data_IF_462636034088
#
_entry.id   IF_462636034088
#
_cell.length_a   1.000
_cell.length_b   1.000
_cell.length_c   1.000
_cell.angle_alpha   90.00
_cell.angle_beta   90.00
_cell.angle_gamma   90.00
#
_symmetry.space_group_name_H-M   'P 1'
#
loop_
_entity.id
_entity.type
_entity.pdbx_description
1 polymer ?
#
# COMPACT_ATOMS: atom_id res chain seq x y z
N UNK A 1 -17.35 -78.11 31.00
CA UNK A 1 -18.21 -77.12 29.64
C UNK A 1 -17.05 -76.93 28.94
N UNK A 2 -17.30 -77.43 27.27
CA UNK A 2 -16.37 -78.05 26.32
C UNK A 2 -15.70 -76.90 25.65
N UNK A 3 -14.81 -77.12 25.41
CA UNK A 3 -13.21 -76.07 24.27
C UNK A 3 -13.99 -76.73 22.95
N UNK A 4 -13.22 -75.51 22.07
CA UNK A 4 -13.39 -75.76 21.00
C UNK A 4 -12.13 -74.74 20.26
N UNK A 5 -11.57 -76.31 19.38
CA UNK A 5 -10.53 -76.78 18.60
C UNK A 5 -11.06 -75.68 17.32
N UNK A 6 -10.31 -74.95 16.61
CA UNK A 6 -8.81 -75.47 15.46
C UNK A 6 -9.29 -76.07 14.36
N UNK A 7 -9.07 -75.61 13.55
CA UNK A 7 -8.27 -75.56 12.11
C UNK A 7 -8.21 -74.59 11.19
N UNK A 8 -6.73 -74.44 10.55
CA UNK A 8 -6.43 -74.17 9.55
C UNK A 8 -6.78 -74.27 7.78
N UNK A 9 -7.00 -73.22 7.02
CA UNK A 9 -7.19 -73.99 5.55
C UNK A 9 -6.97 -72.89 4.40
N UNK A 10 -5.73 -71.93 4.33
CA UNK A 10 -5.63 -71.90 3.13
C UNK A 10 -4.56 -72.96 2.21
N UNK A 11 -4.64 -73.27 0.89
CA UNK A 11 -3.91 -72.12 0.03
C UNK A 11 -4.34 -72.18 -1.58
N UNK A 12 -3.32 -71.32 -2.47
CA UNK A 12 -2.89 -71.40 -3.19
C UNK A 12 -3.14 -70.49 -4.28
N UNK A 13 -2.18 -69.02 -4.48
CA UNK A 13 -0.93 -69.34 -5.52
C UNK A 13 -1.77 -69.92 -7.33
N UNK A 14 -1.16 -69.20 -7.60
CA UNK A 14 -0.59 -69.24 -9.00
C UNK A 14 -0.54 -68.12 -10.31
N UNK A 15 1.02 -67.36 -9.89
CA UNK A 15 1.70 -67.34 -10.89
C UNK A 15 1.74 -66.76 -12.15
N UNK A 16 2.05 -65.67 -12.41
CA UNK A 16 2.25 -65.66 -13.74
C UNK A 16 3.70 -66.28 -14.54
N UNK A 17 3.86 -66.28 -16.11
CA UNK A 17 5.04 -65.40 -16.34
C UNK A 17 5.03 -65.66 -18.37
N UNK A 18 6.35 -64.16 -18.33
CA UNK A 18 7.02 -64.48 -19.29
C UNK A 18 6.18 -64.13 -20.59
N UNK A 19 7.09 -63.56 -21.79
CA UNK A 19 8.35 -63.10 -22.27
C UNK A 19 8.24 -62.17 -23.56
N UNK A 20 9.58 -61.34 -23.34
CA UNK A 20 9.91 -60.92 -24.73
C UNK A 20 9.99 -60.57 -25.99
N UNK A 21 10.41 -59.24 -26.46
CA UNK A 21 10.51 -58.95 -28.28
C UNK A 21 10.95 -57.53 -28.12
N UNK A 22 12.27 -57.74 -27.98
CA UNK A 22 12.92 -56.74 -28.95
C UNK A 22 12.63 -56.81 -30.36
N UNK A 23 12.86 -55.62 -31.37
CA UNK A 23 13.22 -54.90 -32.21
C UNK A 23 12.91 -53.33 -32.40
N UNK A 24 13.68 -52.02 -32.89
CA UNK A 24 14.53 -52.15 -33.89
C UNK A 24 14.62 -51.18 -34.98
N UNK A 25 15.10 -50.32 -34.37
CA UNK A 25 15.72 -48.70 -35.28
C UNK A 25 14.01 -48.40 -36.53
N UNK A 26 14.11 -46.41 -36.19
CA UNK A 26 14.40 -45.93 -37.20
C UNK A 26 14.16 -44.59 -36.81
N UNK A 27 15.57 -43.32 -37.06
CA UNK A 27 15.54 -42.13 -36.81
C UNK A 27 14.62 -41.33 -37.75
N UNK A 28 14.25 -40.14 -36.73
CA UNK A 28 14.58 -38.62 -37.96
C UNK A 28 14.94 -37.93 -36.74
N UNK A 29 16.42 -37.43 -37.43
CA UNK A 29 16.76 -35.88 -36.77
C UNK A 29 16.93 -34.67 -37.40
N UNK A 30 16.68 -33.62 -37.02
CA UNK A 30 17.12 -32.49 -37.02
C UNK A 30 17.02 -31.43 -36.32
N UNK A 31 17.60 -30.59 -35.93
CA UNK A 31 17.20 -29.35 -34.55
C UNK A 31 17.65 -27.98 -35.43
N UNK A 32 16.83 -26.94 -34.71
CA UNK A 32 17.48 -25.45 -34.79
C UNK A 32 17.57 -24.93 -33.63
N UNK A 33 18.92 -24.60 -33.77
CA UNK A 33 19.84 -24.07 -32.55
C UNK A 33 19.20 -22.28 -32.18
N UNK A 34 19.85 -21.80 -31.50
CA UNK A 34 19.36 -20.45 -31.15
C UNK A 34 21.18 -19.94 -30.94
N UNK A 35 21.41 -18.84 -31.64
CA UNK A 35 22.78 -18.28 -31.24
C UNK A 35 22.64 -17.32 -29.90
N UNK A 36 23.80 -17.69 -29.21
CA UNK A 36 24.16 -16.38 -28.27
C UNK A 36 25.44 -15.96 -29.39
N UNK A 37 25.01 -14.40 -29.01
CA UNK A 37 26.66 -12.92 -29.51
C UNK A 37 26.96 -12.57 -28.36
N UNK A 38 27.78 -12.90 -27.58
CA UNK A 38 28.82 -11.88 -27.16
C UNK A 38 29.64 -10.67 -27.14
N UNK A 39 30.21 -10.16 -27.01
CA UNK A 39 31.16 -8.58 -26.98
C UNK A 39 31.04 -7.81 -27.76
N UNK A 40 31.20 -6.24 -28.15
CA UNK A 40 32.21 -5.69 -27.26
C UNK A 40 31.62 -4.26 -27.18
N UNK A 41 32.13 -3.22 -26.78
CA UNK A 41 32.55 -1.84 -26.81
C UNK A 41 32.79 -1.11 -27.89
N UNK A 42 31.73 -0.02 -28.03
CA UNK A 42 32.51 0.96 -29.02
C UNK A 42 31.50 2.21 -29.74
N UNK A 43 31.95 3.21 -28.36
CA UNK A 43 31.63 4.83 -28.91
C UNK A 43 33.17 5.46 -29.25
N UNK A 44 33.35 6.52 -30.17
CA UNK A 44 32.47 7.51 -30.78
C UNK A 44 32.38 8.26 -32.08
N UNK A 45 30.79 9.14 -32.56
CA UNK A 45 31.65 10.20 -33.07
C UNK A 45 30.45 11.00 -33.30
N UNK A 46 30.44 12.41 -33.40
CA UNK A 46 29.56 13.41 -32.87
C UNK A 46 29.49 13.75 -35.10
N UNK A 47 28.30 13.97 -34.87
CA UNK A 47 28.22 14.90 -36.85
C UNK A 47 26.81 15.66 -36.10
N UNK A 48 27.00 17.46 -36.23
CA UNK A 48 26.52 18.16 -36.40
C UNK A 48 25.58 18.82 -37.37
N UNK A 49 24.69 18.69 -37.14
CA UNK A 49 23.87 20.04 -38.35
C UNK A 49 22.42 20.70 -37.42
N UNK A 50 22.62 22.04 -37.13
CA UNK A 50 21.83 23.61 -37.69
C UNK A 50 21.04 22.74 -38.84
N UNK A 51 19.52 23.28 -38.16
CA UNK A 51 18.54 24.34 -38.24
C UNK A 51 17.42 24.39 -38.51
N UNK A 52 17.24 25.45 -38.02
CA UNK A 52 15.24 25.71 -37.42
C UNK A 52 13.98 26.06 -38.89
N UNK A 53 13.44 26.09 -38.92
CA UNK A 53 12.72 26.85 -39.33
C UNK A 53 10.81 26.52 -38.57
N UNK A 54 10.23 27.80 -37.90
CA UNK A 54 8.92 28.34 -37.81
C UNK A 54 8.00 28.41 -38.81
N UNK A 55 6.86 28.43 -38.66
CA UNK A 55 5.55 28.97 -39.52
C UNK A 55 5.06 28.36 -40.51
N UNK A 56 3.42 28.60 -39.92
CA UNK A 56 2.44 29.14 -40.75
C UNK A 56 1.91 28.10 -42.43
N UNK A 57 0.66 27.91 -43.06
CA UNK A 57 -0.47 28.50 -42.61
C UNK A 57 -2.11 27.55 -43.98
N UNK A 58 -3.21 27.00 -43.33
CA UNK A 58 -3.95 27.04 -44.24
C UNK A 58 -4.06 26.42 -45.46
N UNK A 59 -4.87 25.23 -45.29
CA UNK A 59 -5.93 25.33 -46.24
C UNK A 59 -6.34 23.48 -46.22
N UNK A 60 -7.57 22.94 -45.66
CA UNK A 60 -9.14 23.84 -46.33
C UNK A 60 -9.56 22.50 -46.81
N UNK A 61 -10.38 21.69 -46.04
CA UNK A 61 -11.75 20.99 -46.40
C UNK A 61 -12.33 20.44 -45.28
N UNK A 62 -13.58 20.75 -44.84
CA UNK A 62 -14.85 19.78 -44.29
C UNK A 62 -15.50 19.06 -45.04
N UNK A 63 -16.35 18.20 -44.67
CA UNK A 63 -17.07 17.31 -45.83
C UNK A 63 -18.19 17.45 -45.41
N UNK A 64 -19.35 18.10 -45.57
CA UNK A 64 -20.82 17.97 -45.59
C UNK A 64 -21.49 16.55 -45.59
N UNK A 65 -22.31 16.20 -45.04
CA UNK A 65 -23.76 15.01 -45.91
C UNK A 65 -25.34 15.72 -45.98
N UNK A 66 -25.19 15.90 -47.26
CA UNK A 66 -26.77 16.94 -47.46
C UNK A 66 -27.92 15.89 -46.74
N UNK A 67 -29.04 16.32 -45.93
CA UNK A 67 -30.24 16.29 -46.22
C UNK A 67 -31.28 15.12 -46.45
N UNK A 68 -32.49 15.57 -45.75
CA UNK A 68 -33.48 16.40 -45.32
C UNK A 68 -34.67 15.96 -45.01
N UNK A 69 -35.67 17.03 -44.31
CA UNK A 69 -36.94 16.92 -44.44
C UNK A 69 -37.72 17.69 -43.47
N UNK A 70 -38.19 19.09 -43.34
CA UNK A 70 -38.93 20.08 -42.51
C UNK A 70 -40.39 19.76 -42.81
N UNK A 71 -41.49 20.06 -41.37
CA UNK A 71 -42.52 20.59 -41.80
C UNK A 71 -42.57 21.25 -40.42
N UNK A 72 -43.37 22.56 -40.19
CA UNK A 72 -43.06 23.55 -39.62
C UNK A 72 -43.84 23.36 -38.09
N UNK A 73 -43.57 24.71 -37.56
CA UNK A 73 -44.24 25.13 -36.06
C UNK A 73 -43.44 26.49 -35.72
N UNK A 74 -44.15 27.54 -35.63
CA UNK A 74 -43.84 28.42 -35.47
C UNK A 74 -43.75 28.58 -33.97
N UNK A 75 -42.74 30.07 -33.08
CA UNK A 75 -42.97 30.54 -31.80
C UNK A 75 -42.06 29.66 -30.62
N UNK A 76 -41.53 30.30 -29.60
CA UNK A 76 -40.84 32.02 -29.85
C UNK A 76 -39.62 32.33 -29.27
N UNK A 77 -38.90 33.04 -29.65
CA UNK A 77 -37.63 33.30 -28.84
C UNK A 77 -37.52 34.00 -27.33
N UNK A 78 -37.10 33.03 -26.64
CA UNK A 78 -36.13 33.35 -25.40
C UNK A 78 -34.93 33.92 -25.51
N UNK A 79 -34.85 34.90 -24.53
CA UNK A 79 -33.75 35.42 -24.47
C UNK A 79 -32.56 34.28 -24.07
N UNK A 80 -31.38 34.83 -24.92
CA UNK A 80 -30.04 33.83 -24.49
C UNK A 80 -29.64 34.16 -23.00
N UNK A 81 -29.73 33.63 -22.05
CA UNK A 81 -28.76 33.15 -20.77
C UNK A 81 -27.36 33.25 -21.46
N UNK A 82 -26.33 33.86 -21.39
CA UNK A 82 -25.34 33.91 -21.19
C UNK A 82 -25.11 32.52 -20.36
N UNK A 83 -24.19 31.59 -21.51
CA UNK A 83 -23.13 30.36 -20.43
C UNK A 83 -22.32 30.98 -19.78
N UNK A 84 -21.98 30.65 -18.34
CA UNK A 84 -20.84 30.50 -17.78
C UNK A 84 -19.55 30.00 -18.30
N UNK A 85 -19.03 30.81 -18.69
CA UNK A 85 -17.58 30.00 -19.48
C UNK A 85 -17.07 29.44 -18.15
N UNK A 86 -16.77 28.11 -17.88
CA UNK A 86 -16.06 27.41 -16.65
C UNK A 86 -14.83 27.62 -16.94
N UNK A 87 -13.67 28.28 -16.74
CA UNK A 87 -12.44 28.54 -16.50
C UNK A 87 -11.86 27.10 -15.59
N UNK A 88 -11.77 26.16 -15.67
CA UNK A 88 -10.91 25.50 -14.73
C UNK A 88 -9.58 25.69 -14.51
N UNK A 89 -9.57 26.28 -13.28
CA UNK A 89 -7.81 26.68 -12.95
C UNK A 89 -7.44 25.49 -11.76
N UNK A 90 -6.88 25.10 -12.38
CA UNK A 90 -5.57 23.89 -11.62
C UNK A 90 -4.75 24.98 -10.76
N UNK A 91 -4.75 25.66 -9.65
CA UNK A 91 -4.47 25.61 -8.32
C UNK A 91 -5.05 26.39 -7.19
N UNK A 92 -5.22 25.60 -6.12
CA UNK A 92 -5.64 26.41 -4.99
C UNK A 92 -5.36 27.67 -4.52
N UNK A 93 -5.73 28.60 -4.83
CA UNK A 93 -5.78 29.90 -4.27
C UNK A 93 -6.14 29.92 -3.02
N UNK A 94 -5.37 30.40 -1.74
CA UNK A 94 -5.77 30.71 -0.39
C UNK A 94 -6.20 31.88 -0.28
N UNK A 95 -7.24 32.01 1.13
CA UNK A 95 -7.98 33.63 1.30
C UNK A 95 -7.04 34.28 2.27
N UNK A 96 -6.64 35.11 2.02
CA UNK A 96 -5.98 36.13 2.73
C UNK A 96 -6.21 36.28 4.37
N UNK A 97 -5.05 36.07 4.83
CA UNK A 97 -5.43 36.07 6.63
C UNK A 97 -5.57 37.49 6.88
N UNK A 98 -6.71 38.00 7.56
CA UNK A 98 -7.31 39.47 8.25
C UNK A 98 -6.23 39.67 9.06
N UNK A 99 -5.13 40.58 8.51
CA UNK A 99 -3.83 41.34 9.63
C UNK A 99 -4.68 42.48 10.83
N UNK A 100 -4.30 41.56 12.07
CA UNK A 100 -4.16 42.58 12.79
C UNK A 100 -3.07 43.29 13.04
N UNK A 101 -3.43 44.72 12.84
CA UNK A 101 -2.13 45.93 12.75
C UNK A 101 -1.46 46.13 14.56
N UNK A 102 -0.37 45.40 14.49
CA UNK A 102 0.46 46.15 15.80
C UNK A 102 1.51 47.44 15.39
N UNK A 103 1.15 48.38 16.17
CA UNK A 103 1.90 49.65 16.00
C UNK A 103 3.47 49.49 16.54
N UNK A 104 4.03 49.50 14.98
CA UNK A 104 5.61 49.85 15.01
C UNK A 104 5.77 50.92 16.49
N UNK A 105 6.81 50.75 17.09
CA UNK A 105 7.45 51.55 17.67
C UNK A 105 9.26 51.39 17.18
N UNK A 106 9.62 52.57 16.92
CA UNK A 106 10.93 52.43 16.11
C UNK A 106 12.21 52.24 17.23
N UNK A 107 13.08 51.57 17.22
CA UNK A 107 14.40 51.49 18.36
C UNK A 107 14.99 52.86 17.63
N UNK A 108 15.67 53.34 18.97
CA UNK A 108 16.87 54.50 18.86
C UNK A 108 18.09 54.01 18.08
N UNK A 109 19.08 54.66 17.93
CA UNK A 109 19.91 54.45 17.27
C UNK A 109 21.26 54.46 18.18
N UNK A 110 22.06 53.81 18.33
CA UNK A 110 23.33 53.17 19.14
C UNK A 110 24.51 53.13 18.70
N UNK A 111 25.42 53.45 19.23
CA UNK A 111 26.74 53.24 18.52
C UNK A 111 27.11 51.65 18.19
N UNK A 112 27.63 51.98 16.55
CA UNK A 112 27.91 50.73 16.62
C UNK A 112 29.80 50.61 16.44
N UNK A 113 30.49 49.64 17.42
CA UNK A 113 31.66 49.18 17.51
C UNK A 113 31.94 48.53 16.56
N UNK A 114 33.09 48.58 15.76
CA UNK A 114 33.82 47.27 14.68
C UNK A 114 34.13 46.32 15.65
N UNK A 115 34.10 45.39 15.10
CA UNK A 115 35.02 44.14 15.82
C UNK A 115 36.05 43.88 15.18
N UNK A 116 37.40 43.62 15.37
CA UNK A 116 38.56 43.15 15.00
C UNK A 116 38.98 42.26 14.32
N UNK A 117 39.67 42.40 13.03
CA UNK A 117 39.80 41.35 11.93
C UNK A 117 40.75 40.30 12.27
N UNK A 118 40.59 39.35 13.12
CA UNK A 118 41.34 37.81 12.99
C UNK A 118 40.59 36.34 13.52
N UNK A 119 39.69 36.35 12.09
CA UNK A 119 39.41 35.02 12.51
C UNK A 119 39.66 34.04 11.45
N UNK A 120 40.51 32.73 11.39
CA UNK A 120 40.69 32.01 10.11
C UNK A 120 39.56 31.32 9.86
N UNK A 121 39.53 31.01 8.71
CA UNK A 121 37.89 30.17 8.34
C UNK A 121 38.07 28.68 8.95
N UNK A 122 37.42 28.26 10.16
CA UNK A 122 37.21 27.52 10.54
C UNK A 122 36.06 26.36 9.46
N UNK A 123 37.28 25.50 9.21
CA UNK A 123 36.78 24.52 7.93
C UNK A 123 35.88 23.68 8.74
N UNK A 124 34.94 23.87 9.07
CA UNK A 124 33.42 22.93 9.82
C UNK A 124 34.21 21.50 9.62
N UNK A 125 35.31 20.78 10.05
CA UNK A 125 35.19 19.27 10.41
C UNK A 125 33.94 18.92 11.37
N UNK A 126 33.08 18.12 10.40
CA UNK A 126 32.04 17.12 11.16
C UNK A 126 32.72 16.76 12.29
N UNK A 127 32.51 17.00 13.77
CA UNK A 127 32.64 16.01 14.24
C UNK A 127 32.12 14.53 14.38
N UNK A 128 32.66 13.55 15.03
CA UNK A 128 31.57 12.19 15.07
C UNK A 128 30.28 12.11 15.81
N UNK A 129 29.31 12.43 14.63
CA UNK A 129 27.87 11.96 15.15
C UNK A 129 28.01 10.53 16.30
N UNK A 130 28.14 11.05 17.23
CA UNK A 130 27.54 10.14 18.07
C UNK A 130 25.75 9.99 18.64
N UNK A 131 25.26 8.93 18.17
CA UNK A 131 23.64 8.52 18.11
C UNK A 131 23.15 8.70 16.63
N UNK A 132 24.18 7.98 15.65
CA UNK A 132 23.60 6.90 14.78
C UNK A 132 23.29 5.50 15.33
N UNK A 133 22.20 5.10 15.88
CA UNK A 133 22.08 4.04 15.78
C UNK A 133 21.77 3.43 14.58
N UNK A 134 22.80 2.32 14.68
CA UNK A 134 23.24 1.32 13.22
C UNK A 134 22.09 1.47 12.48
N UNK A 135 21.61 1.56 11.59
CA UNK A 135 20.67 1.34 10.24
C UNK A 135 20.77 -0.01 10.63
N UNK A 136 20.32 -1.05 10.85
CA UNK A 136 19.77 -2.70 11.07
C UNK A 136 20.23 -2.47 9.57
N UNK A 137 21.08 -3.63 9.14
CA UNK A 137 21.46 -3.87 7.83
C UNK A 137 20.34 -3.98 7.35
N UNK A 138 19.29 -2.91 6.78
CA UNK A 138 18.08 -2.66 5.74
C UNK A 138 18.87 -3.54 3.99
N UNK A 139 17.96 -4.65 4.12
CA UNK A 139 18.29 -5.43 3.14
C UNK A 139 16.81 -4.43 2.21
N UNK A 140 17.52 -3.87 1.14
CA UNK A 140 16.69 -3.21 0.25
C UNK A 140 16.02 -3.90 -0.52
N UNK A 141 15.97 -5.45 -0.88
CA UNK A 141 15.45 -6.07 -1.42
C UNK A 141 14.40 -6.86 -0.67
N UNK A 142 13.93 -6.48 0.61
CA UNK A 142 13.24 -7.78 1.59
C UNK A 142 12.03 -8.18 0.63
N UNK A 143 10.92 -6.77 0.35
CA UNK A 143 10.08 -6.62 0.11
C UNK A 143 9.95 -7.51 -1.24
N UNK A 144 11.31 -6.91 -2.22
CA UNK A 144 11.18 -7.75 -3.63
C UNK A 144 11.23 -9.22 -3.51
N UNK A 145 11.87 -10.08 -2.45
CA UNK A 145 12.16 -11.03 -2.35
C UNK A 145 11.20 -11.96 -2.07
N UNK A 146 9.98 -11.44 -1.43
CA UNK A 146 8.95 -11.98 -0.70
C UNK A 146 8.61 -12.85 -2.03
N UNK A 147 8.16 -14.52 -1.34
CA UNK A 147 7.47 -15.76 -2.48
C UNK A 147 6.37 -14.98 -3.01
N UNK A 148 6.55 -15.57 -4.13
CA UNK A 148 4.85 -14.99 -5.40
C UNK A 148 3.73 -15.95 -4.48
N UNK A 149 2.21 -15.44 -4.91
CA UNK A 149 1.57 -15.80 -4.71
C UNK A 149 1.26 -17.20 -5.32
N UNK A 150 1.75 -17.56 -6.91
CA UNK A 150 1.92 -18.50 -7.78
C UNK A 150 2.99 -19.91 -7.32
N UNK A 151 4.01 -19.61 -5.81
CA UNK A 151 4.74 -20.20 -5.51
C UNK A 151 4.38 -20.23 -4.15
N UNK A 152 2.94 -20.13 -3.14
CA UNK A 152 2.68 -20.32 -1.74
C UNK A 152 1.44 -21.28 -2.13
N UNK A 153 1.25 -21.90 -0.62
CA UNK A 153 0.03 -22.40 -1.04
C UNK A 153 -1.51 -22.06 -1.15
N UNK A 154 -2.58 -22.44 -1.42
CA UNK A 154 -3.71 -21.64 -1.35
C UNK A 154 -4.49 -20.86 -0.31
N UNK A 155 -4.70 -19.92 -0.81
CA UNK A 155 -5.25 -18.56 0.34
C UNK A 155 -6.68 -19.08 0.62
N UNK A 156 -6.97 -19.79 1.86
CA UNK A 156 -8.40 -19.39 2.39
C UNK A 156 -8.58 -18.46 2.84
N UNK A 157 -10.07 -17.85 2.78
CA UNK A 157 -10.57 -16.60 2.64
C UNK A 157 -11.76 -16.53 3.71
N UNK A 158 -11.23 -16.31 4.96
CA UNK A 158 -12.70 -16.22 5.80
C UNK A 158 -13.39 -14.61 5.96
N UNK A 159 -15.11 -15.16 5.14
CA UNK A 159 -15.55 -13.64 5.77
C UNK A 159 -15.80 -13.81 3.97
N UNK A 160 -16.80 -13.63 3.49
CA UNK A 160 -17.26 -13.24 1.70
C UNK A 160 -17.50 -11.79 2.25
N UNK A 161 -17.08 -10.46 2.65
CA UNK A 161 -17.49 -9.04 2.44
C UNK A 161 -16.31 -8.76 1.20
N UNK A 162 -16.77 -7.04 1.31
CA UNK A 162 -16.12 -6.75 0.03
C UNK A 162 -14.54 -6.86 0.33
N UNK A 163 -14.11 -6.84 1.25
CA UNK A 163 -12.23 -6.72 1.71
C UNK A 163 -11.96 -7.99 1.00
N UNK A 164 -12.88 -8.93 2.07
CA UNK A 164 -11.91 -10.41 1.51
C UNK A 164 -12.12 -10.51 -0.06
N UNK A 165 -13.54 -10.37 -0.27
CA UNK A 165 -13.36 -10.85 -2.41
C UNK A 165 -12.35 -9.86 -2.74
N UNK A 166 -11.88 -8.64 -2.59
CA UNK A 166 -11.40 -7.86 -3.22
C UNK A 166 -9.67 -8.74 -2.83
N UNK A 167 -9.67 -9.27 -1.71
CA UNK A 167 -8.33 -9.76 -1.48
C UNK A 167 -8.51 -11.28 -2.12
N UNK A 168 -8.89 -11.73 -2.39
CA UNK A 168 -9.21 -13.47 -3.21
C UNK A 168 -8.86 -12.99 -4.58
N UNK A 169 -9.68 -11.86 -5.34
CA UNK A 169 -9.47 -11.33 -6.42
C UNK A 169 -7.65 -10.44 -6.51
N UNK A 170 -7.49 -10.04 -6.19
CA UNK A 170 -5.90 -9.92 -6.23
C UNK A 170 -4.71 -10.70 -6.00
N UNK A 171 -5.10 -11.26 -4.99
CA UNK A 171 -4.25 -13.02 -4.97
C UNK A 171 -4.29 -13.72 -6.16
N UNK A 172 -5.45 -13.85 -6.62
CA UNK A 172 -5.94 -14.65 -8.04
C UNK A 172 -4.78 -14.02 -8.89
N UNK A 173 -5.26 -12.46 -9.85
CA UNK A 173 -4.76 -11.76 -10.11
C UNK A 173 -2.97 -11.53 -10.00
N UNK A 174 -2.56 -12.13 -9.12
CA UNK A 174 -1.31 -12.34 -8.48
C UNK A 174 -0.79 -13.56 -8.69
N UNK A 175 -1.53 -14.28 -9.69
CA UNK A 175 -0.97 -16.24 -9.98
C UNK A 175 -1.19 -17.18 -8.72
N UNK A 176 -1.92 -16.55 -7.84
CA UNK A 176 -2.31 -17.20 -6.42
C UNK A 176 -3.34 -18.49 -6.62
N UNK A 177 -3.61 -19.81 -5.98
CA UNK A 177 -4.30 -20.64 -6.05
C UNK A 177 -5.47 -19.80 -4.81
N UNK A 178 -6.68 -20.00 -5.15
CA UNK A 178 -7.64 -19.56 -4.07
C UNK A 178 -8.16 -21.42 -3.15
N UNK A 179 -8.02 -21.53 -2.03
CA UNK A 179 -8.68 -22.56 -1.65
C UNK A 179 -10.25 -21.95 -1.21
N UNK A 180 -10.93 -22.43 -0.18
CA UNK A 180 -11.88 -22.45 0.62
C UNK A 180 -12.33 -20.83 0.64
N UNK A 181 -13.46 -20.59 0.45
CA UNK A 181 -14.08 -18.87 0.89
C UNK A 181 -15.30 -19.27 1.24
N UNK A 182 -14.74 -18.69 3.15
CA UNK A 182 -15.79 -19.82 4.24
C UNK A 182 -16.77 -18.32 4.31
N UNK A 183 -17.88 -18.69 3.78
CA UNK A 183 -19.20 -17.68 4.30
C UNK A 183 -19.58 -18.32 6.12
N UNK A 184 -20.91 -17.19 6.39
CA UNK A 184 -20.80 -16.94 8.09
C UNK A 184 -21.96 -18.26 8.39
N UNK A 185 -21.52 -19.02 9.32
CA UNK A 185 -21.68 -20.35 9.91
C UNK A 185 -21.23 -21.67 8.72
N UNK A 186 -20.71 -21.69 7.56
CA UNK A 186 -19.84 -22.65 7.01
C UNK A 186 -18.99 -23.09 8.02
N UNK A 187 -18.76 -24.53 8.45
CA UNK A 187 -17.51 -25.62 8.73
C UNK A 187 -16.50 -25.48 7.56
N UNK A 188 -15.31 -25.14 8.67
CA UNK A 188 -13.91 -25.01 7.45
C UNK A 188 -13.18 -25.27 8.41
N UNK A 189 -11.40 -26.13 7.94
CA UNK A 189 -10.37 -26.37 8.56
C UNK A 189 -9.71 -24.89 7.57
N UNK A 190 -8.30 -24.24 8.78
CA UNK A 190 -7.43 -24.03 8.11
C UNK A 190 -6.64 -24.69 7.45
N UNK A 191 -6.06 -24.38 6.16
CA UNK A 191 -5.09 -24.78 4.99
C UNK A 191 -4.72 -23.87 4.48
N UNK A 192 -3.31 -23.89 4.21
CA UNK A 192 -1.99 -22.80 3.66
C UNK A 192 -1.82 -21.78 4.40
N UNK A 193 -2.81 -21.11 3.78
CA UNK A 193 -2.59 -19.51 4.43
C UNK A 193 -4.12 -18.88 4.33
N UNK A 194 -4.65 -18.00 5.59
CA UNK A 194 -5.46 -17.22 6.21
C UNK A 194 -5.62 -16.28 5.67
N UNK A 195 -6.42 -15.45 5.02
CA UNK A 195 -7.37 -14.17 5.14
C UNK A 195 -8.75 -14.09 5.35
N UNK A 196 -8.14 -13.45 6.87
CA UNK A 196 -9.42 -13.47 7.74
C UNK A 196 -10.26 -12.10 7.84
N UNK A 197 -11.56 -11.82 7.00
CA UNK A 197 -12.14 -10.37 7.01
C UNK A 197 -13.43 -10.78 7.73
N UNK A 198 -14.34 -11.14 8.68
CA UNK A 198 -15.29 -11.39 9.50
C UNK A 198 -15.61 -9.53 10.28
N UNK A 199 -16.43 -10.00 11.40
CA UNK A 199 -16.89 -9.27 12.20
C UNK A 199 -16.29 -9.31 13.75
N UNK A 200 -16.33 -8.20 14.41
CA UNK A 200 -15.27 -8.48 15.66
C UNK A 200 -15.72 -9.60 16.15
N UNK A 201 -16.44 -10.17 16.64
CA UNK A 201 -16.89 -11.38 17.70
C UNK A 201 -16.72 -12.83 16.88
N UNK A 202 -16.33 -12.69 15.74
CA UNK A 202 -15.53 -13.84 15.38
C UNK A 202 -14.47 -14.07 15.09
N UNK A 203 -13.61 -12.85 14.95
CA UNK A 203 -12.15 -12.33 14.86
C UNK A 203 -11.27 -13.84 15.32
N UNK A 204 -11.37 -13.19 16.86
CA UNK A 204 -10.46 -14.20 18.00
C UNK A 204 -10.77 -15.68 17.77
N UNK A 205 -12.12 -16.21 17.51
CA UNK A 205 -12.08 -17.50 17.28
C UNK A 205 -11.64 -18.12 16.39
N UNK A 206 -11.72 -17.06 14.66
CA UNK A 206 -11.06 -17.55 13.68
C UNK A 206 -9.45 -17.48 14.06
N UNK A 207 -9.11 -16.83 14.31
CA UNK A 207 -7.63 -16.79 15.18
C UNK A 207 -6.85 -17.83 15.58
N UNK A 208 -8.11 -17.90 16.64
CA UNK A 208 -7.66 -19.50 17.48
C UNK A 208 -7.62 -20.66 16.90
N UNK A 209 -8.41 -21.00 15.83
CA UNK A 209 -8.62 -21.93 15.09
C UNK A 209 -7.21 -22.20 14.09
N UNK A 210 -6.57 -20.93 13.46
CA UNK A 210 -5.96 -21.07 12.77
C UNK A 210 -4.28 -20.96 13.66
N UNK A 211 -4.12 -20.79 14.61
CA UNK A 211 -3.07 -20.56 15.32
C UNK A 211 -3.08 -22.07 15.92
N UNK A 212 -4.26 -22.74 16.70
CA UNK A 212 -4.23 -24.43 16.74
C UNK A 212 -3.97 -25.10 16.17
N UNK A 213 -4.16 -25.02 14.48
CA UNK A 213 -3.66 -25.45 13.85
C UNK A 213 -2.16 -25.61 12.95
N UNK A 214 -1.66 -24.47 13.39
CA UNK A 214 -0.05 -24.37 13.29
C UNK A 214 -0.11 -23.36 11.59
N UNK A 215 -1.43 -22.66 11.00
CA UNK A 215 -1.43 -22.22 9.64
C UNK A 215 -1.12 -20.10 9.75
N UNK A 216 -0.54 -19.82 9.42
CA UNK A 216 -0.48 -18.42 9.57
C UNK A 216 -1.55 -18.08 8.93
N UNK A 217 -1.89 -16.64 9.49
CA UNK A 217 -2.98 -15.99 9.19
C UNK A 217 -3.02 -14.61 9.63
N UNK A 218 -3.90 -13.90 8.51
CA UNK A 218 -3.40 -12.09 7.93
C UNK A 218 -4.89 -11.69 8.56
N UNK A 219 -5.64 -11.06 9.46
CA UNK A 219 -6.56 -10.32 9.59
C UNK A 219 -7.00 -9.13 9.13
N UNK A 220 -7.85 -9.11 8.34
CA UNK A 220 -8.63 -7.44 8.14
C UNK A 220 -9.39 -6.79 8.88
N UNK A 221 -10.14 -8.02 9.89
CA UNK A 221 -11.23 -7.44 11.34
C UNK A 221 -10.64 -6.57 12.15
N UNK A 222 -11.45 -5.52 12.54
CA UNK A 222 -11.53 -4.12 13.51
C UNK A 222 -12.11 -4.66 15.19
N UNK A 223 -11.86 -4.28 15.82
CA UNK A 223 -12.88 -4.18 17.29
C UNK A 223 -12.55 -5.34 17.82
N UNK A 224 -11.30 -6.13 17.84
CA UNK A 224 -10.83 -7.49 18.78
C UNK A 224 -9.64 -6.90 19.26
N UNK A 225 -9.17 -5.70 18.97
CA UNK A 225 -7.79 -5.55 19.89
C UNK A 225 -7.71 -5.69 21.57
N UNK A 226 -8.63 -6.05 21.91
CA UNK A 226 -8.97 -6.37 23.76
C UNK A 226 -8.41 -7.33 24.11
N UNK A 227 -8.50 -8.58 23.01
CA UNK A 227 -7.52 -9.82 23.05
C UNK A 227 -6.47 -10.28 22.06
N UNK A 228 -5.45 -9.00 21.80
CA UNK A 228 -4.35 -8.96 21.30
C UNK A 228 -3.25 -9.80 22.38
N UNK A 229 -3.04 -10.01 23.55
CA UNK A 229 -2.21 -10.02 24.64
C UNK A 229 -2.66 -11.32 24.41
N UNK A 230 -4.10 -12.13 24.45
CA UNK A 230 -3.32 -13.57 24.94
C UNK A 230 -3.47 -13.81 23.46
N UNK A 231 -4.14 -13.27 22.01
CA UNK A 231 -3.75 -13.89 20.77
C UNK A 231 -2.13 -13.53 20.73
N UNK A 232 -1.32 -13.28 21.14
CA UNK A 232 0.31 -12.85 21.11
C UNK A 232 0.76 -13.93 21.71
N UNK A 233 0.49 -14.24 22.67
CA UNK A 233 0.83 -15.48 23.68
C UNK A 233 0.75 -17.32 22.72
N UNK A 234 -0.75 -17.41 22.44
CA UNK A 234 -0.85 -18.23 21.72
C UNK A 234 0.06 -18.66 20.51
N UNK A 235 0.01 -17.29 19.56
CA UNK A 235 0.76 -17.88 18.19
C UNK A 235 2.07 -17.94 18.68
N UNK A 236 2.76 -17.46 20.07
CA UNK A 236 4.65 -17.23 20.06
C UNK A 236 4.31 -18.92 20.91
N UNK A 237 3.30 -19.60 21.45
CA UNK A 237 3.72 -21.11 22.05
C UNK A 237 3.51 -21.98 21.25
N UNK A 238 2.33 -21.94 19.96
CA UNK A 238 2.05 -22.59 19.05
C UNK A 238 3.01 -22.73 17.97
N UNK A 239 3.83 -21.59 17.65
CA UNK A 239 4.74 -21.23 16.79
C UNK A 239 4.24 -20.50 15.38
N UNK A 240 3.11 -20.14 15.56
CA UNK A 240 2.10 -19.30 14.20
C UNK A 240 2.20 -18.20 14.34
N UNK A 241 2.24 -17.66 12.85
CA UNK A 241 2.21 -16.29 12.70
C UNK A 241 1.01 -15.59 12.22
N UNK A 242 1.21 -14.39 12.90
CA UNK A 242 -0.46 -14.11 12.75
C UNK A 242 0.17 -12.83 12.49
N UNK A 243 -0.56 -11.89 11.18
CA UNK A 243 -0.70 -10.55 10.76
C UNK A 243 -1.82 -9.57 11.11
N UNK A 244 -1.53 -8.38 11.49
CA UNK A 244 -3.27 -7.55 11.74
C UNK A 244 -2.91 -6.03 11.52
N UNK A 245 -4.11 -5.73 10.78
CA UNK A 245 -4.08 -4.57 10.46
C UNK A 245 -5.42 -4.11 9.94
N UNK A 246 -6.01 -2.74 10.55
CA UNK A 246 -7.04 -2.10 10.47
C UNK A 246 -7.15 -1.01 9.59
N UNK A 247 -5.78 -1.26 8.33
CA UNK A 247 -5.25 -0.58 6.60
C UNK A 247 -4.58 -1.60 6.04
N UNK A 248 -4.35 -1.94 5.35
CA UNK A 248 -3.42 -2.63 4.59
C UNK A 248 -2.88 -1.90 3.48
N UNK A 249 -2.95 -0.47 3.33
CA UNK A 249 -2.54 0.15 2.00
C UNK A 249 -0.81 0.56 2.30
N UNK A 250 0.40 0.10 1.78
CA UNK A 250 1.45 0.17 2.06
C UNK A 250 1.90 2.17 2.02
N UNK A 251 0.99 2.54 1.03
CA UNK A 251 0.90 4.02 0.88
C UNK A 251 0.61 4.70 2.49
N UNK A 252 -0.51 4.49 3.13
CA UNK A 252 -0.74 5.30 4.27
C UNK A 252 0.11 5.00 4.92
N UNK A 253 0.74 3.69 5.72
CA UNK A 253 2.03 3.45 6.41
C UNK A 253 3.29 3.92 6.27
N UNK A 254 3.62 4.08 4.99
CA UNK A 254 4.43 5.07 4.76
C UNK A 254 4.40 6.00 4.43
N UNK A 255 3.06 6.78 4.52
CA UNK A 255 3.08 8.35 5.21
C UNK A 255 3.12 8.61 6.51
N UNK A 256 2.59 7.41 7.50
CA UNK A 256 2.54 7.66 9.16
C UNK A 256 3.97 7.80 9.42
N UNK A 257 5.00 6.93 8.72
CA UNK A 257 6.33 6.94 9.14
C UNK A 257 7.25 7.76 8.80
N UNK A 258 6.97 8.46 7.84
CA UNK A 258 7.17 9.91 6.98
C UNK A 258 6.71 10.73 7.69
N UNK A 259 5.76 11.15 8.10
CA UNK A 259 4.96 11.75 8.93
C UNK A 259 5.52 12.21 10.53
N UNK A 260 5.87 10.62 10.76
CA UNK A 260 6.66 10.52 11.84
C UNK A 260 7.75 11.44 12.02
N UNK A 261 8.30 11.10 11.53
CA UNK A 261 10.16 11.49 11.51
C UNK A 261 9.88 12.85 11.36
N UNK A 262 9.11 13.14 9.82
CA UNK A 262 9.10 15.06 9.32
C UNK A 262 8.82 15.71 11.07
N UNK A 263 7.30 15.52 11.68
CA UNK A 263 7.05 15.61 12.62
C UNK A 263 8.49 16.28 14.31
N UNK A 264 9.40 15.00 14.13
CA UNK A 264 10.34 14.94 14.81
C UNK A 264 11.30 16.06 14.32
N UNK A 265 11.71 16.73 13.03
CA UNK A 265 12.34 17.63 12.48
C UNK A 265 11.77 18.98 12.86
N UNK A 266 10.30 18.89 12.47
CA UNK A 266 9.49 20.01 12.18
C UNK A 266 9.30 21.04 13.92
N UNK A 267 9.53 20.01 15.23
CA UNK A 267 9.21 20.27 16.72
C UNK A 267 10.61 20.94 17.15
N UNK A 268 12.21 20.67 16.13
CA UNK A 268 13.20 21.49 16.72
C UNK A 268 12.89 23.61 16.42
N UNK A 269 11.54 23.37 15.15
CA UNK A 269 11.72 24.78 14.88
C UNK A 269 10.16 25.78 15.17
N UNK A 270 10.78 26.90 15.55
CA UNK A 270 9.88 28.09 15.72
C UNK A 270 8.68 28.65 14.85
N UNK A 271 7.49 29.17 15.05
CA UNK A 271 7.09 29.41 14.13
C UNK A 271 5.74 28.46 13.01
N UNK A 272 6.18 27.37 13.23
CA UNK A 272 5.11 26.16 12.45
C UNK A 272 4.11 25.52 13.14
N UNK A 273 2.87 25.64 12.62
CA UNK A 273 1.54 24.98 13.30
C UNK A 273 1.42 24.00 12.24
N UNK A 274 1.10 22.70 12.80
CA UNK A 274 0.50 21.82 12.45
C UNK A 274 -0.77 21.45 12.32
N UNK A 275 -1.03 20.84 10.87
CA UNK A 275 -3.04 20.61 11.08
C UNK A 275 -2.77 19.38 10.01
N UNK A 276 -3.62 18.64 9.66
CA UNK A 276 -4.26 18.08 9.24
C UNK A 276 -5.70 17.72 8.62
N UNK A 277 -5.44 17.87 6.79
CA UNK A 277 -7.23 18.34 6.46
C UNK A 277 -7.29 16.68 5.75
N UNK A 278 -8.91 15.99 5.74
CA UNK A 278 -8.92 15.01 4.57
C UNK A 278 -10.07 15.10 3.98
N UNK A 279 -10.32 14.47 3.16
CA UNK A 279 -11.51 14.60 2.12
C UNK A 279 -11.89 13.19 1.75
N UNK A 280 -13.08 12.87 1.90
CA UNK A 280 -13.52 11.47 1.50
C UNK A 280 -14.89 11.30 0.78
N UNK A 281 -15.52 10.64 0.27
CA UNK A 281 -17.06 10.35 -0.42
C UNK A 281 -17.68 10.28 0.48
N UNK A 282 -19.11 11.20 0.09
CA UNK A 282 -20.41 11.85 1.08
C UNK A 282 -21.01 10.48 1.74
N UNK A 283 -21.12 9.50 1.30
CA UNK A 283 -20.95 8.35 2.30
C UNK A 283 -20.66 7.83 3.30
N UNK A 284 -19.12 8.40 3.27
CA UNK A 284 -18.50 7.96 4.52
C UNK A 284 -18.76 8.73 5.99
N UNK A 285 -18.97 8.08 6.82
CA UNK A 285 -20.26 8.14 8.04
C UNK A 285 -18.86 8.96 9.14
N UNK A 286 -17.66 8.43 9.51
CA UNK A 286 -16.99 8.64 10.73
C UNK A 286 -16.54 10.08 10.03
N UNK A 287 -16.12 10.52 10.69
CA UNK A 287 -15.27 12.25 10.69
C UNK A 287 -14.78 12.53 12.31
N UNK A 288 -13.19 12.74 12.44
CA UNK A 288 -12.48 12.46 11.38
C UNK A 288 -12.21 10.83 10.88
N UNK A 289 -11.58 10.11 9.82
CA UNK A 289 -11.57 9.07 9.70
C UNK A 289 -10.30 8.94 10.48
N UNK A 290 -10.41 7.14 10.89
CA UNK A 290 -9.84 6.52 11.43
C UNK A 290 -8.35 6.76 10.78
N UNK A 291 -8.05 6.87 9.72
CA UNK A 291 -6.94 7.09 8.71
C UNK A 291 -6.27 8.49 9.33
N UNK A 292 -6.89 9.35 9.20
CA UNK A 292 -6.54 10.95 9.81
C UNK A 292 -6.08 10.55 11.32
N UNK A 293 -7.04 10.06 12.41
CA UNK A 293 -6.58 9.82 13.77
C UNK A 293 -5.40 8.86 13.94
N UNK A 294 -4.89 8.07 13.00
CA UNK A 294 -3.91 7.13 12.88
C UNK A 294 -2.68 8.26 12.40
N UNK A 295 -2.69 9.15 11.82
CA UNK A 295 -1.91 9.95 11.25
C UNK A 295 -1.64 11.48 12.32
N UNK A 296 -2.37 11.85 12.82
CA UNK A 296 -2.27 12.50 14.02
C UNK A 296 -1.35 12.16 15.52
N UNK A 297 -1.98 10.56 15.46
CA UNK A 297 -1.04 10.04 16.41
C UNK A 297 0.45 9.72 16.36
N UNK A 298 1.28 9.62 14.99
CA UNK A 298 2.34 9.45 14.49
C UNK A 298 2.84 10.59 14.53
N UNK A 299 2.00 12.06 14.26
CA UNK A 299 3.04 12.76 14.36
C UNK A 299 2.96 13.36 15.73
N UNK A 300 2.40 12.92 16.51
CA UNK A 300 2.15 12.95 17.99
C UNK A 300 3.88 12.30 18.74
N UNK A 301 3.55 11.00 18.27
CA UNK A 301 4.63 10.10 18.54
C UNK A 301 6.17 11.00 17.64
N UNK A 302 6.07 11.53 17.04
CA UNK A 302 6.97 12.53 16.37
C UNK A 302 7.55 13.43 17.26
N UNK A 303 6.67 13.68 18.88
CA UNK A 303 7.42 14.65 19.58
C UNK A 303 6.40 16.06 19.48
N UNK A 304 5.60 16.37 17.92
CA UNK A 304 4.93 17.49 17.98
C UNK A 304 3.81 17.66 19.00
N UNK A 305 3.75 18.53 19.68
CA UNK A 305 3.11 18.80 20.63
C UNK A 305 1.21 19.56 20.53
N UNK A 306 0.50 18.32 21.40
CA UNK A 306 -1.02 19.32 20.59
C UNK A 306 -1.64 20.11 20.70
N UNK A 307 -2.24 21.03 20.50
CA UNK A 307 -3.48 19.95 19.78
C UNK A 307 -3.51 19.99 18.32
N UNK A 308 -2.71 19.16 17.45
CA UNK A 308 -2.66 18.94 15.97
C UNK A 308 -4.42 19.39 15.29
N UNK A 309 -5.11 20.42 15.00
CA UNK A 309 -5.93 20.36 13.94
C UNK A 309 -6.28 19.53 13.17
N UNK A 310 -7.48 18.70 13.25
CA UNK A 310 -8.11 17.89 12.40
C UNK A 310 -8.93 18.41 11.42
N UNK A 311 -9.06 18.67 10.36
CA UNK A 311 -10.41 18.73 9.66
C UNK A 311 -11.32 17.65 8.92
N UNK A 312 -12.20 18.02 7.91
CA UNK A 312 -12.52 16.67 7.25
C UNK A 312 -13.59 17.18 6.10
N UNK A 313 -13.53 16.88 5.32
CA UNK A 313 -14.89 17.33 3.95
C UNK A 313 -15.01 15.86 3.38
N UNK A 314 -16.23 15.54 2.96
CA UNK A 314 -17.13 15.05 2.37
C UNK A 314 -17.76 15.46 0.90
N UNK A 315 -16.96 15.04 -0.17
CA UNK A 315 -16.67 15.51 -1.53
C UNK A 315 -16.92 14.05 -2.41
N UNK A 316 -18.28 14.25 -3.38
CA UNK A 316 -18.12 13.50 -4.49
C UNK A 316 -17.99 12.09 -3.87
N UNK A 317 -16.79 11.63 -5.33
CA UNK A 317 -16.67 10.22 -5.12
C UNK A 317 -15.35 10.19 -4.20
N UNK A 318 -14.43 11.09 -3.90
CA UNK A 318 -13.11 10.92 -3.30
C UNK A 318 -12.96 9.66 -2.32
N UNK A 319 -11.84 9.12 -2.88
CA UNK A 319 -11.85 7.12 -2.25
C UNK A 319 -11.24 8.05 -0.94
N UNK A 320 -10.23 8.74 -0.29
CA UNK A 320 -9.18 8.99 0.62
C UNK A 320 -8.16 9.94 -0.07
N UNK A 321 -8.04 11.16 0.80
CA UNK A 321 -7.13 12.19 1.02
C UNK A 321 -6.69 12.43 1.83
N UNK A 322 -5.69 12.40 2.21
CA UNK A 322 -5.15 12.95 3.46
C UNK A 322 -4.33 14.08 3.77
N UNK A 323 -3.80 15.25 4.19
CA UNK A 323 -3.09 16.00 3.95
C UNK A 323 -2.36 16.68 5.37
N UNK A 324 -0.80 16.08 5.94
CA UNK A 324 -0.81 16.53 6.63
C UNK A 324 0.68 18.47 6.51
N UNK A 325 -0.06 19.22 6.86
CA UNK A 325 0.62 20.38 6.95
C UNK A 325 1.42 20.66 7.53
N UNK A 326 2.95 21.26 7.60
CA UNK A 326 3.32 22.25 8.57
C UNK A 326 3.58 23.76 7.78
N UNK A 327 2.90 24.67 8.38
CA UNK A 327 2.87 26.14 7.93
C UNK A 327 3.71 27.58 8.67
N UNK A 328 4.21 28.15 8.38
CA UNK A 328 4.66 29.38 8.71
C UNK A 328 4.31 30.55 8.36
N UNK A 329 4.86 31.69 9.03
CA UNK A 329 4.34 33.08 7.96
C UNK A 329 5.47 32.93 7.00
N UNK A 330 6.34 32.24 6.42
CA UNK A 330 7.91 32.29 5.79
C UNK A 330 7.10 30.73 4.58
N UNK A 331 6.64 30.01 5.11
CA UNK A 331 6.45 28.84 3.91
C UNK A 331 5.55 28.34 4.33
N UNK A 332 5.20 26.94 3.33
CA UNK A 332 4.39 25.63 4.09
C UNK A 332 4.90 24.46 3.30
N UNK A 333 5.32 23.28 3.94
CA UNK A 333 5.79 21.86 4.27
C UNK A 333 4.84 21.09 4.07
N UNK A 334 4.05 20.10 2.67
CA UNK A 334 2.98 19.39 2.69
C UNK A 334 3.34 18.09 2.41
N UNK A 335 2.77 16.93 3.64
CA UNK A 335 2.82 15.63 3.24
C UNK A 335 1.22 14.98 2.97
N UNK A 336 1.25 14.94 1.37
CA UNK A 336 -0.17 13.64 1.00
C UNK A 336 -0.07 12.51 0.53
N UNK A 337 -1.38 11.93 1.17
CA UNK A 337 -1.70 10.60 0.81
C UNK A 337 -3.01 10.80 -0.05
N UNK A 338 -3.53 10.49 -1.66
CA UNK A 338 -4.14 10.17 -2.05
C UNK A 338 -4.82 8.64 -2.50
N UNK A 339 -5.22 8.47 -2.01
CA UNK A 339 -6.38 6.78 -2.52
C UNK A 339 -6.62 7.22 -3.48
N UNK A 340 -6.35 6.10 -4.63
CA UNK A 340 -7.10 6.20 -6.40
C UNK A 340 -8.09 5.30 -6.54
N UNK A 341 -7.75 4.25 -5.97
CA UNK A 341 -8.92 3.20 -5.86
C UNK A 341 -8.68 2.81 -4.31
N UNK A 342 -9.61 1.43 -3.92
CA UNK A 342 -9.80 0.31 -3.06
C UNK A 342 -8.67 -0.83 -3.57
N UNK A 343 -8.36 -1.06 -4.84
CA UNK A 343 -7.09 -1.84 -5.10
C UNK A 343 -6.00 -1.85 -4.03
N UNK A 344 -5.63 -1.08 -3.80
CA UNK A 344 -4.10 -0.64 -3.01
C UNK A 344 -3.99 -1.87 -2.04
N UNK A 345 -5.60 -1.07 -1.20
CA UNK A 345 -5.53 -2.18 0.19
C UNK A 345 -5.57 -3.71 -0.11
N UNK A 346 -6.27 -4.04 -1.03
CA UNK A 346 -6.41 -6.24 -1.42
C UNK A 346 -5.15 -5.84 -2.11
N UNK A 347 -4.04 -5.53 -2.61
CA UNK A 347 -2.82 -5.52 -3.07
C UNK A 347 -1.73 -5.51 -1.70
N UNK A 348 -2.24 -4.51 -1.03
CA UNK A 348 -1.51 -4.53 0.04
C UNK A 348 -1.72 -6.02 1.06
N UNK A 349 -2.98 -5.87 1.39
CA UNK A 349 -2.68 -7.21 2.02
C UNK A 349 -2.56 -8.61 1.44
N UNK A 350 -2.15 -8.51 0.38
CA UNK A 350 -1.51 -9.54 -0.83
C UNK A 350 0.10 -9.34 0.14
N UNK A 351 0.40 -8.53 -0.10
CA UNK A 351 1.47 -7.92 0.66
C UNK A 351 1.86 -8.81 1.60
N UNK A 352 1.44 -8.25 2.78
CA UNK A 352 0.98 -8.82 4.20
C UNK A 352 0.69 -10.17 4.15
N UNK A 353 0.23 -10.49 3.22
CA UNK A 353 0.39 -12.36 3.52
C UNK A 353 1.45 -12.87 3.15
N UNK A 354 2.03 -12.21 2.06
CA UNK A 354 3.19 -12.61 0.91
C UNK A 354 4.67 -12.78 2.42
N UNK A 355 4.88 -11.62 3.08
CA UNK A 355 5.47 -11.22 4.02
C UNK A 355 5.69 -11.89 5.25
N UNK A 356 3.94 -12.47 5.73
CA UNK A 356 3.77 -13.26 7.12
C UNK A 356 4.36 -14.46 6.86
N UNK A 357 3.63 -15.05 5.02
CA UNK A 357 4.21 -16.60 4.65
C UNK A 357 6.08 -16.42 5.14
N UNK A 358 6.58 -15.87 4.38
CA UNK A 358 8.38 -15.42 4.82
C UNK A 358 8.50 -15.92 6.10
N UNK A 359 8.12 -14.83 7.18
CA UNK A 359 8.33 -15.00 8.38
C UNK A 359 8.10 -16.27 9.00
N UNK A 360 6.82 -16.88 8.83
CA UNK A 360 6.55 -18.21 8.76
C UNK A 360 7.28 -19.49 8.41
N UNK A 361 8.01 -19.36 7.46
CA UNK A 361 8.69 -20.15 6.80
C UNK A 361 10.27 -20.22 7.59
N UNK A 362 10.36 -18.80 7.74
CA UNK A 362 11.29 -18.32 8.88
C UNK A 362 11.95 -19.00 9.87
N UNK A 363 10.94 -19.60 10.39
CA UNK A 363 10.35 -19.65 11.98
C UNK A 363 10.36 -18.67 12.97
N UNK A 364 10.61 -17.54 12.19
CA UNK A 364 9.61 -16.09 13.29
C UNK A 364 8.44 -16.13 13.18
N UNK A 365 7.82 -16.36 14.48
CA UNK A 365 6.61 -16.58 14.52
C UNK A 365 6.04 -15.61 15.65
N UNK A 366 4.91 -15.29 15.25
CA UNK A 366 4.24 -13.88 16.45
C UNK A 366 3.25 -13.16 16.18
N UNK A 367 2.46 -12.20 16.50
CA UNK A 367 1.91 -11.25 16.17
C UNK A 367 2.42 -10.15 15.47
N UNK A 368 2.39 -9.81 14.01
CA UNK A 368 3.13 -8.47 13.37
C UNK A 368 1.37 -7.66 12.80
N UNK A 369 2.16 -6.81 12.40
CA UNK A 369 1.44 -5.55 11.82
C UNK A 369 2.07 -4.81 11.00
N UNK A 370 1.43 -3.72 9.95
CA UNK A 370 1.94 -3.01 8.89
C UNK A 370 3.46 -2.14 9.24
N UNK A 371 3.58 -2.01 10.79
CA UNK A 371 5.06 -1.19 10.80
C UNK A 371 5.92 -2.39 11.22
N UNK A 372 5.68 -3.88 11.34
CA UNK A 372 6.75 -4.52 11.10
C UNK A 372 7.36 -4.94 9.57
N UNK A 373 6.76 -4.52 8.65
CA UNK A 373 6.68 -4.84 7.41
C UNK A 373 7.70 -3.94 7.06
N UNK A 374 7.59 -2.81 7.16
CA UNK A 374 8.85 -1.86 7.23
C UNK A 374 9.62 -1.28 7.98
#
# INVERSE_FOLDING_TARGET
>A
MCPGHGTNHEPAILESPHRLGRFGLRRLVHPWERPRVSGELGRPHCLDRRGPLHHACASGRVWEPLHGKRLGGARPVLPKKPRPQHLVHPAGTWPPSAGRQHRRLAPRVGHVRQPDRRTHPAVWQAGPSRHLVPLTSHNPNAMTQLPRPSQMPPLTVVGAGKLGQAVARAWSDAGGSLGVQVQAGMAWSPVGIVFEATEPTAAVGNLTRCIDAGVPVVTGTTGWHQDLDPVKRAAAERGTSVFWSTNFSPGVHATNLIAREAARVFALLEGYDASIHEVHHTQKKDAPSGTALTLKSHVKQGGWPDPVAVTSERTGDVVGLHTLAWNSVHDAVVLQHEAKSRQGFAEGAVLALRWTWAKHLANDHGVYTMTDLF
#
